data_IF_143141858378
#
_entry.id   IF_143141858378
#
_cell.length_a   1.000
_cell.length_b   1.000
_cell.length_c   1.000
_cell.angle_alpha   90.00
_cell.angle_beta   90.00
_cell.angle_gamma   90.00
#
_symmetry.space_group_name_H-M   'P 1'
#
loop_
_entity.id
_entity.type
_entity.pdbx_description
1 polymer ?
#
# COMPACT_ATOMS: atom_id res chain seq x y z
N UNK A 1 -49.68 82.06 8.80
CA UNK A 1 -48.05 82.22 8.24
C UNK A 1 -47.97 80.62 9.05
N UNK A 2 -47.18 79.75 8.05
CA UNK A 2 -46.81 78.45 9.29
C UNK A 2 -45.38 78.58 9.11
N UNK A 3 -44.86 78.78 10.18
CA UNK A 3 -43.94 78.35 10.52
C UNK A 3 -42.98 77.07 10.42
N UNK A 4 -41.77 76.86 9.77
CA UNK A 4 -41.44 75.37 9.78
C UNK A 4 -40.27 75.87 10.45
N UNK A 5 -39.96 74.31 11.63
CA UNK A 5 -39.10 74.23 12.37
C UNK A 5 -37.58 74.02 11.90
N UNK A 6 -36.55 74.35 13.03
CA UNK A 6 -35.15 74.27 12.01
C UNK A 6 -34.89 72.88 11.86
N UNK A 7 -34.25 72.73 10.92
CA UNK A 7 -33.63 71.19 11.10
C UNK A 7 -32.37 71.04 11.43
N UNK A 8 -32.16 69.77 12.22
CA UNK A 8 -31.28 69.88 13.07
C UNK A 8 -29.96 69.15 12.96
N UNK A 9 -28.56 69.54 12.58
CA UNK A 9 -27.38 68.97 12.17
C UNK A 9 -27.84 67.37 12.69
N UNK A 10 -26.82 66.94 11.57
CA UNK A 10 -26.56 65.26 12.16
C UNK A 10 -25.51 64.56 12.98
N UNK A 11 -25.56 63.81 13.77
CA UNK A 11 -24.02 64.29 14.19
C UNK A 11 -22.90 63.55 13.16
N UNK A 12 -21.91 63.67 13.84
CA UNK A 12 -21.07 62.94 13.01
C UNK A 12 -21.13 61.93 13.29
N UNK A 13 -20.55 60.55 12.48
CA UNK A 13 -20.27 59.16 12.56
C UNK A 13 -19.16 58.63 13.90
N UNK A 14 -19.51 57.79 14.29
CA UNK A 14 -18.65 57.27 15.72
C UNK A 14 -17.16 56.56 15.03
N UNK A 15 -16.20 56.69 15.60
CA UNK A 15 -14.65 56.24 15.25
C UNK A 15 -15.13 54.27 15.02
N UNK A 16 -14.92 53.59 14.04
CA UNK A 16 -14.72 52.31 14.21
C UNK A 16 -14.29 51.61 15.46
N UNK A 17 -14.60 50.75 16.20
CA UNK A 17 -13.79 49.81 16.98
C UNK A 17 -12.67 49.20 16.16
N UNK A 18 -11.61 48.72 16.51
CA UNK A 18 -11.09 47.84 15.82
C UNK A 18 -11.32 46.56 16.44
N UNK A 19 -11.65 45.59 15.54
CA UNK A 19 -11.94 44.31 16.02
C UNK A 19 -10.85 43.61 16.41
N UNK A 20 -10.76 42.71 17.87
CA UNK A 20 -10.15 41.75 18.21
C UNK A 20 -9.05 40.85 17.18
N UNK A 21 -8.18 40.95 17.25
CA UNK A 21 -7.47 39.57 16.25
C UNK A 21 -8.04 38.64 16.54
N UNK A 22 -8.39 37.51 16.41
CA UNK A 22 -8.71 36.31 16.95
C UNK A 22 -7.13 35.44 16.74
N UNK A 23 -6.50 35.07 18.31
CA UNK A 23 -5.23 34.57 17.79
C UNK A 23 -5.27 32.96 16.91
N UNK A 24 -4.26 32.81 15.87
CA UNK A 24 -4.16 31.60 15.19
C UNK A 24 -4.47 30.54 15.95
N UNK A 25 -4.85 29.58 15.57
CA UNK A 25 -5.71 28.01 16.96
C UNK A 25 -4.14 27.47 16.82
N UNK A 26 -4.23 26.66 18.28
CA UNK A 26 -2.67 26.21 18.02
C UNK A 26 -2.58 24.99 17.24
N UNK A 27 -1.73 24.37 16.74
CA UNK A 27 -1.56 23.43 15.57
C UNK A 27 -2.47 21.91 16.49
N UNK A 28 -3.30 21.38 15.47
CA UNK A 28 -3.79 20.14 16.59
C UNK A 28 -2.87 19.06 16.90
N UNK A 29 -2.92 18.93 17.71
CA UNK A 29 -1.62 17.98 18.79
C UNK A 29 -1.20 16.88 18.04
N UNK A 30 0.17 16.95 18.03
CA UNK A 30 0.54 16.07 16.86
C UNK A 30 0.54 14.66 17.65
N UNK A 31 -0.41 13.58 16.83
CA UNK A 31 -0.63 12.46 17.68
C UNK A 31 0.58 11.23 17.50
N UNK A 32 1.25 11.60 18.56
CA UNK A 32 2.17 10.70 19.16
C UNK A 32 1.88 9.10 19.01
N UNK A 33 2.09 8.43 17.87
CA UNK A 33 1.60 6.84 17.94
C UNK A 33 3.20 6.48 17.97
N UNK A 34 3.50 5.73 18.84
CA UNK A 34 5.02 4.83 19.39
C UNK A 34 4.60 3.92 17.98
N UNK A 35 6.04 4.12 17.24
CA UNK A 35 6.25 3.30 16.21
C UNK A 35 5.79 1.99 17.25
N UNK A 36 4.89 1.40 16.63
CA UNK A 36 4.46 -0.57 17.06
C UNK A 36 5.46 -0.88 15.82
N UNK A 37 6.45 -1.75 16.29
CA UNK A 37 7.30 -2.71 15.53
C UNK A 37 6.83 -4.04 15.79
N UNK A 38 5.82 -4.78 14.60
CA UNK A 38 5.46 -6.11 14.73
C UNK A 38 6.19 -7.01 13.87
N UNK A 39 6.39 -8.63 14.19
CA UNK A 39 6.76 -9.25 13.52
C UNK A 39 5.84 -9.96 13.24
N UNK A 40 5.96 -10.35 11.79
CA UNK A 40 5.60 -11.58 11.15
C UNK A 40 5.87 -12.50 10.29
N UNK A 41 5.68 -14.03 10.42
CA UNK A 41 6.48 -14.91 9.39
C UNK A 41 5.52 -14.60 8.13
N UNK A 42 6.63 -14.22 7.03
CA UNK A 42 6.14 -14.40 5.16
C UNK A 42 6.89 -15.87 4.71
N UNK A 43 6.56 -15.60 3.61
CA UNK A 43 7.07 -16.98 2.90
C UNK A 43 7.71 -16.14 1.97
N UNK A 44 9.07 -16.51 0.90
CA UNK A 44 10.26 -16.31 0.54
C UNK A 44 10.17 -16.98 -0.23
N UNK A 45 9.89 -16.64 -1.29
CA UNK A 45 10.09 -16.98 -3.07
C UNK A 45 11.44 -16.64 -3.41
N UNK A 46 12.51 -17.25 -3.78
CA UNK A 46 14.04 -17.09 -3.81
C UNK A 46 14.02 -17.37 -5.08
N UNK A 47 14.89 -16.18 -6.16
CA UNK A 47 15.76 -16.91 -7.49
C UNK A 47 16.37 -17.88 -7.35
N UNK A 48 17.57 -17.72 -5.93
CA UNK A 48 18.45 -18.33 -6.01
C UNK A 48 18.14 -19.87 -5.31
N UNK A 49 17.08 -20.49 -4.65
CA UNK A 49 16.72 -21.50 -4.34
C UNK A 49 15.49 -22.39 -5.55
N UNK A 50 15.57 -23.56 -4.96
CA UNK A 50 14.43 -24.20 -5.43
C UNK A 50 13.13 -24.54 -4.35
N UNK A 51 13.52 -23.78 -3.13
CA UNK A 51 12.75 -24.25 -2.07
C UNK A 51 11.94 -22.64 -1.38
N UNK A 52 10.77 -22.70 -1.09
CA UNK A 52 10.44 -21.77 -0.38
C UNK A 52 10.70 -21.78 0.67
N UNK A 53 11.36 -20.69 1.44
CA UNK A 53 11.47 -20.72 3.14
C UNK A 53 10.54 -19.50 4.04
N UNK A 54 10.65 -19.75 5.19
CA UNK A 54 9.76 -18.64 6.07
C UNK A 54 10.87 -18.07 6.54
N UNK A 55 10.40 -16.06 6.16
CA UNK A 55 11.47 -15.15 6.89
C UNK A 55 10.48 -14.38 8.26
N UNK A 56 10.86 -14.16 8.82
CA UNK A 56 10.33 -12.84 10.01
C UNK A 56 10.63 -11.36 9.60
N UNK A 57 9.39 -11.03 8.73
CA UNK A 57 9.06 -9.74 8.49
C UNK A 57 8.80 -8.57 9.67
N UNK A 58 9.73 -7.48 9.69
CA UNK A 58 9.32 -6.30 10.03
C UNK A 58 8.44 -4.95 9.91
N UNK A 59 7.20 -4.81 10.31
CA UNK A 59 6.07 -4.21 9.84
C UNK A 59 6.17 -3.59 11.04
N UNK A 60 6.15 -1.98 10.31
CA UNK A 60 6.63 -0.49 11.08
C UNK A 60 4.90 0.01 10.64
N UNK A 61 4.64 0.21 12.03
CA UNK A 61 2.84 0.70 11.68
C UNK A 61 3.25 2.69 11.62
N UNK A 62 2.24 3.31 11.24
CA UNK A 62 2.37 4.31 10.23
C UNK A 62 1.23 5.19 10.16
N UNK A 63 0.68 5.83 10.76
CA UNK A 63 -0.80 7.22 11.25
C UNK A 63 -1.26 7.44 9.58
N UNK A 64 -2.34 6.46 9.54
CA UNK A 64 -2.91 6.76 7.94
C UNK A 64 -3.62 7.91 8.50
N UNK A 65 -4.45 8.48 7.00
CA UNK A 65 -5.32 9.71 7.00
C UNK A 65 -6.62 9.14 7.75
N UNK A 66 -7.78 9.59 8.74
CA UNK A 66 -8.40 9.73 9.44
C UNK A 66 -7.91 8.66 10.40
N UNK A 67 -7.06 8.66 11.13
CA UNK A 67 -6.82 7.97 12.40
C UNK A 67 -6.79 6.56 12.41
N UNK A 68 -6.18 6.10 11.17
CA UNK A 68 -6.22 4.65 10.59
C UNK A 68 -4.72 4.37 11.10
N UNK A 69 -4.21 2.93 11.41
CA UNK A 69 -2.93 2.24 11.80
C UNK A 69 -2.82 1.93 10.50
N UNK A 70 -1.80 1.85 9.39
CA UNK A 70 -1.07 0.81 8.50
C UNK A 70 0.16 0.37 9.06
N UNK A 71 0.66 -0.52 8.48
CA UNK A 71 1.49 -1.72 8.70
C UNK A 71 2.63 -1.74 7.45
N UNK A 72 3.93 -1.25 7.09
CA UNK A 72 4.49 -1.35 6.29
C UNK A 72 6.03 -2.45 6.38
N UNK A 73 5.41 -3.25 5.41
CA UNK A 73 6.61 -4.56 5.81
C UNK A 73 7.70 -3.86 5.16
N UNK A 74 8.90 -4.23 6.17
CA UNK A 74 10.13 -3.66 5.66
C UNK A 74 11.23 -4.92 5.11
N UNK A 75 11.06 -4.71 3.66
CA UNK A 75 11.78 -5.79 2.39
C UNK A 75 12.95 -5.72 2.27
N UNK A 76 13.85 -4.22 2.51
CA UNK A 76 15.01 -3.83 2.00
C UNK A 76 16.01 -4.91 2.20
N UNK A 77 16.21 -5.94 3.25
CA UNK A 77 16.85 -6.92 3.89
C UNK A 77 16.89 -8.56 2.36
N UNK A 78 15.28 -8.28 1.53
CA UNK A 78 15.29 -9.09 0.79
C UNK A 78 15.15 -8.89 -0.76
N UNK A 79 15.15 -8.01 -1.03
CA UNK A 79 15.29 -7.29 -2.35
C UNK A 79 15.97 -6.12 -2.40
N UNK A 80 16.87 -5.91 -1.61
CA UNK A 80 17.68 -5.12 -1.55
C UNK A 80 17.39 -3.08 -1.29
N UNK A 81 18.19 -2.57 -0.22
CA UNK A 81 17.53 -1.33 -0.27
C UNK A 81 17.09 -0.20 -1.38
N UNK A 82 17.86 -0.24 -2.59
CA UNK A 82 17.61 0.39 -3.39
C UNK A 82 16.20 0.03 -4.22
N UNK A 83 15.99 -1.01 -3.84
CA UNK A 83 14.65 -2.04 -4.80
C UNK A 83 13.58 -1.45 -3.75
N UNK A 84 12.07 -0.50 -4.68
CA UNK A 84 10.85 -0.13 -4.58
C UNK A 84 10.11 -1.35 -5.15
N UNK A 85 9.97 -2.25 -4.15
CA UNK A 85 9.01 -3.42 -5.06
C UNK A 85 7.50 -3.25 -5.36
N UNK A 86 7.16 -4.14 -6.25
CA UNK A 86 5.72 -4.03 -6.80
C UNK A 86 5.00 -4.93 -5.62
N UNK A 87 3.40 -4.35 -5.30
CA UNK A 87 3.04 -5.46 -5.06
C UNK A 87 1.33 -5.61 -5.70
N UNK A 88 0.65 -6.73 -4.98
CA UNK A 88 -0.52 -7.07 -5.26
C UNK A 88 -1.06 -8.11 -4.29
N UNK A 89 -2.30 -7.56 -4.10
CA UNK A 89 -3.31 -8.28 -3.36
C UNK A 89 -4.21 -9.76 -3.89
N UNK A 90 -3.58 -10.73 -3.17
CA UNK A 90 -4.82 -12.10 -4.09
C UNK A 90 -5.98 -12.52 -2.88
N UNK A 91 -7.31 -12.08 -3.06
CA UNK A 91 -8.42 -12.12 -2.51
C UNK A 91 -9.37 -13.53 -2.70
N UNK A 92 -8.85 -14.27 -3.80
CA UNK A 92 -9.12 -15.21 -4.51
C UNK A 92 -8.21 -16.45 -4.35
N UNK A 93 -9.10 -17.72 -3.98
CA UNK A 93 -8.28 -19.28 -3.70
C UNK A 93 -8.76 -19.73 -5.04
N UNK A 94 -8.55 -21.20 -4.48
CA UNK A 94 -9.12 -22.35 -5.37
C UNK A 94 -10.35 -22.58 -6.32
N UNK A 95 -10.56 -22.04 -7.05
CA UNK A 95 -12.48 -22.54 -7.66
C UNK A 95 -13.32 -20.79 -7.31
N UNK A 96 -12.06 -19.41 -7.07
CA UNK A 96 -12.51 -18.27 -7.79
C UNK A 96 -13.53 -17.85 -6.38
N UNK A 97 -12.94 -19.17 -5.12
CA UNK A 97 -14.00 -18.32 -3.79
C UNK A 97 -12.90 -17.80 -3.05
N UNK A 98 -13.72 -16.34 -1.82
CA UNK A 98 -13.06 -15.32 -1.41
C UNK A 98 -12.19 -15.67 -0.63
N UNK A 99 -11.11 -15.51 -0.34
CA UNK A 99 -9.65 -16.07 0.82
C UNK A 99 -10.17 -14.99 2.10
N UNK A 100 -10.68 -16.04 3.56
CA UNK A 100 -11.07 -15.36 4.62
C UNK A 100 -9.75 -14.41 4.89
N UNK A 101 -8.45 -14.89 4.71
CA UNK A 101 -7.53 -14.24 4.95
C UNK A 101 -6.85 -13.85 3.84
N UNK A 102 -6.62 -13.05 2.68
CA UNK A 102 -5.79 -12.27 1.35
C UNK A 102 -4.72 -12.39 1.50
N UNK A 103 -3.87 -12.62 0.48
CA UNK A 103 -2.24 -13.14 0.79
C UNK A 103 -2.20 -11.46 -0.09
N UNK A 104 -1.05 -10.79 0.48
CA UNK A 104 -0.39 -9.98 -0.02
C UNK A 104 1.20 -10.38 -0.75
N UNK A 105 0.99 -9.98 -2.00
CA UNK A 105 2.46 -10.18 -2.93
C UNK A 105 3.36 -9.30 -2.97
N UNK A 106 4.52 -9.30 -2.74
CA UNK A 106 5.67 -8.54 -3.27
C UNK A 106 6.60 -8.76 -4.14
N UNK A 107 6.69 -7.79 -5.40
CA UNK A 107 8.01 -8.48 -6.17
C UNK A 107 8.63 -8.00 -6.23
N UNK A 108 9.98 -8.30 -6.51
CA UNK A 108 11.43 -7.36 -6.90
C UNK A 108 11.54 -6.92 -7.75
N UNK A 109 10.58 -7.28 -9.03
CA UNK A 109 10.30 -6.76 -10.17
C UNK A 109 8.77 -6.53 -10.45
N UNK A 110 8.21 -5.16 -11.46
CA UNK A 110 6.92 -5.53 -11.42
C UNK A 110 6.53 -6.85 -12.47
N UNK A 111 5.33 -7.40 -12.44
CA UNK A 111 5.13 -8.31 -13.13
C UNK A 111 5.03 -7.75 -14.64
N UNK A 112 4.75 -6.60 -14.82
CA UNK A 112 4.43 -5.89 -16.28
C UNK A 112 5.65 -5.53 -17.09
N UNK A 113 6.75 -5.63 -16.14
CA UNK A 113 8.53 -5.10 -16.77
C UNK A 113 9.14 -6.57 -17.38
N UNK A 114 8.37 -7.68 -16.79
CA UNK A 114 9.27 -8.79 -16.90
C UNK A 114 9.89 -9.09 -18.27
N UNK A 115 8.56 -8.90 -19.46
CA UNK A 115 9.22 -9.36 -20.77
C UNK A 115 10.54 -8.81 -21.41
N UNK A 116 11.03 -7.16 -20.18
CA UNK A 116 12.03 -6.42 -20.78
C UNK A 116 12.96 -7.03 -19.76
N UNK A 117 13.03 -7.79 -19.07
CA UNK A 117 14.03 -8.04 -18.02
C UNK A 117 14.53 -9.61 -18.88
N UNK A 118 15.45 -9.85 -20.02
CA UNK A 118 15.95 -10.77 -20.33
C UNK A 118 17.30 -11.57 -19.74
N UNK A 119 17.59 -10.55 -18.76
CA UNK A 119 18.83 -11.23 -18.22
C UNK A 119 18.87 -11.21 -16.93
N UNK A 120 17.07 -11.38 -16.08
CA UNK A 120 16.81 -11.82 -14.94
C UNK A 120 16.67 -13.42 -14.96
N UNK A 121 17.03 -13.82 -13.78
CA UNK A 121 16.68 -15.42 -14.13
C UNK A 121 15.44 -15.67 -13.66
N UNK A 122 14.35 -16.99 -13.77
CA UNK A 122 13.44 -17.57 -13.76
C UNK A 122 13.08 -17.74 -12.36
N UNK A 123 12.32 -17.60 -11.24
CA UNK A 123 12.06 -17.88 -10.29
C UNK A 123 12.41 -19.70 -9.90
N UNK A 124 13.17 -20.02 -9.80
CA UNK A 124 13.52 -21.93 -9.50
C UNK A 124 12.23 -21.99 -8.00
N UNK A 125 11.79 -21.39 -7.53
CA UNK A 125 11.00 -21.65 -5.85
C UNK A 125 9.76 -21.45 -6.60
N UNK A 126 9.37 -20.86 -7.57
CA UNK A 126 8.01 -20.98 -8.05
C UNK A 126 7.87 -21.69 -9.14
N UNK A 127 8.84 -21.88 -10.05
CA UNK A 127 8.74 -23.16 -10.51
C UNK A 127 8.20 -24.53 -9.86
N UNK A 128 8.89 -24.62 -8.59
CA UNK A 128 8.86 -25.75 -7.72
C UNK A 128 7.64 -25.73 -6.92
N UNK A 129 7.20 -24.57 -6.91
CA UNK A 129 5.84 -24.16 -6.22
C UNK A 129 4.40 -24.60 -6.54
N UNK A 130 4.84 -24.28 -7.90
CA UNK A 130 3.52 -24.33 -8.83
C UNK A 130 3.68 -24.78 -9.85
N UNK A 131 4.71 -25.56 -10.43
CA UNK A 131 4.81 -26.04 -11.48
C UNK A 131 5.16 -25.05 -12.65
N UNK A 132 4.55 -25.82 -13.83
CA UNK A 132 4.46 -24.76 -15.04
C UNK A 132 3.61 -23.47 -15.30
N UNK A 133 3.76 -22.23 -15.05
CA UNK A 133 3.41 -21.03 -15.06
C UNK A 133 2.90 -20.69 -16.18
N UNK A 134 2.10 -19.93 -16.71
CA UNK A 134 1.98 -19.41 -17.81
C UNK A 134 2.77 -18.25 -18.16
N UNK A 135 3.02 -17.47 -17.09
CA UNK A 135 4.24 -16.35 -17.26
C UNK A 135 5.26 -16.95 -16.62
N UNK A 136 6.27 -16.43 -17.06
CA UNK A 136 8.06 -16.91 -16.81
C UNK A 136 8.63 -15.48 -15.76
N UNK A 137 7.53 -15.93 -14.42
CA UNK A 137 8.04 -15.31 -13.16
C UNK A 137 9.70 -15.09 -12.49
N UNK A 138 10.04 -13.95 -12.57
CA UNK A 138 11.64 -13.95 -12.41
C UNK A 138 11.59 -12.40 -10.96
N UNK A 139 13.09 -12.95 -10.09
CA UNK A 139 12.90 -11.76 -8.93
C UNK A 139 12.36 -12.59 -7.92
N UNK A 140 12.56 -12.09 -6.92
CA UNK A 140 12.46 -12.56 -5.55
C UNK A 140 10.93 -12.13 -5.29
N UNK A 141 10.32 -12.86 -4.39
CA UNK A 141 8.80 -12.71 -4.16
C UNK A 141 8.52 -13.28 -2.76
N UNK A 142 8.34 -11.94 -1.81
CA UNK A 142 7.64 -12.33 -0.91
C UNK A 142 6.43 -12.25 -0.70
N UNK A 143 5.74 -13.39 0.22
CA UNK A 143 4.37 -13.03 0.08
C UNK A 143 4.11 -13.28 2.04
N UNK A 144 3.05 -12.64 2.47
CA UNK A 144 2.44 -11.68 3.59
C UNK A 144 0.75 -12.17 3.54
N UNK A 145 0.59 -12.65 4.86
CA UNK A 145 -0.69 -12.72 5.20
C UNK A 145 -1.50 -11.81 5.76
N UNK A 146 -2.87 -11.75 5.12
CA UNK A 146 -3.72 -10.40 5.99
C UNK A 146 -4.49 -11.08 7.30
N UNK A 147 -4.30 -10.09 8.29
CA UNK A 147 -5.19 -10.89 8.67
C UNK A 147 -6.65 -10.30 9.05
N UNK A 148 -7.54 -11.08 8.35
CA UNK A 148 -9.25 -11.08 7.83
C UNK A 148 -9.55 -10.49 6.28
N UNK A 149 -10.47 -10.45 6.23
CA UNK A 149 -10.55 -9.47 4.81
C UNK A 149 -10.78 -7.96 4.99
N UNK A 150 -10.45 -6.96 6.03
CA UNK A 150 -10.48 -6.09 5.79
C UNK A 150 -8.95 -5.34 5.86
N UNK A 151 -7.93 -6.70 5.94
CA UNK A 151 -6.12 -6.14 5.37
C UNK A 151 -5.91 -4.76 6.65
N UNK A 152 -6.16 -5.10 7.72
CA UNK A 152 -6.29 -4.24 8.76
C UNK A 152 -4.51 -4.62 9.52
N UNK A 153 -4.45 -5.49 9.57
CA UNK A 153 -3.01 -6.10 9.91
C UNK A 153 -2.60 -7.64 9.44
N UNK A 154 -1.52 -7.98 9.80
CA UNK A 154 -0.99 -9.14 9.47
C UNK A 154 -1.07 -10.31 10.52
N UNK A 155 -1.06 -11.56 9.65
CA UNK A 155 -0.41 -12.40 10.61
C UNK A 155 0.02 -13.64 10.00
N UNK A 156 0.88 -14.41 10.61
CA UNK A 156 1.93 -15.34 9.92
C UNK A 156 1.32 -16.25 8.92
N UNK A 157 2.50 -16.08 7.79
CA UNK A 157 1.73 -17.35 6.86
C UNK A 157 2.16 -18.69 7.35
N UNK A 158 1.53 -19.77 6.52
CA UNK A 158 1.72 -21.32 7.14
C UNK A 158 1.85 -22.18 5.92
N UNK A 159 1.68 -23.26 6.02
CA UNK A 159 1.92 -24.51 5.06
C UNK A 159 0.44 -24.16 4.23
N UNK A 160 -0.37 -24.19 4.68
CA UNK A 160 -2.25 -23.96 4.64
C UNK A 160 -2.35 -22.99 3.42
N UNK A 161 -1.43 -21.89 3.29
CA UNK A 161 -0.99 -21.06 2.45
C UNK A 161 -0.66 -21.17 1.03
N UNK A 162 0.38 -22.37 0.66
CA UNK A 162 1.09 -22.48 -0.36
C UNK A 162 -0.15 -22.87 -1.60
N UNK A 163 -1.00 -23.79 -1.38
CA UNK A 163 -1.55 -24.14 -2.48
C UNK A 163 -2.40 -22.90 -2.69
N UNK A 164 -2.81 -22.14 -2.17
CA UNK A 164 -3.64 -20.33 -2.61
C UNK A 164 -2.10 -19.83 -3.31
N UNK A 165 -1.21 -19.52 -2.92
CA UNK A 165 0.22 -19.55 -3.58
C UNK A 165 0.35 -19.75 -4.84
N UNK A 166 0.41 -20.79 -4.76
CA UNK A 166 0.61 -22.09 -6.21
C UNK A 166 -0.34 -21.86 -7.04
N UNK A 167 -1.84 -21.52 -6.97
CA UNK A 167 -2.79 -21.36 -7.82
C UNK A 167 -2.46 -19.62 -8.53
N UNK A 168 -2.23 -18.65 -7.40
CA UNK A 168 -2.07 -17.10 -7.91
C UNK A 168 -1.14 -16.98 -9.00
N UNK A 169 0.04 -18.11 -9.10
CA UNK A 169 1.29 -18.00 -10.45
C UNK A 169 0.66 -18.92 -11.14
N UNK A 170 0.00 -19.99 -11.28
CA UNK A 170 -0.58 -20.64 -12.30
C UNK A 170 -2.12 -19.59 -13.13
N UNK A 171 -2.60 -18.63 -12.23
CA UNK A 171 -4.03 -18.00 -12.53
C UNK A 171 -3.41 -16.48 -12.87
N UNK A 172 -2.87 -16.34 -12.61
CA UNK A 172 -2.13 -14.79 -13.32
C UNK A 172 -1.64 -14.95 -14.28
N UNK A 173 -2.13 -14.62 -15.81
CA UNK A 173 -1.95 -14.77 -17.03
C UNK A 173 -0.99 -13.21 -17.03
N UNK A 174 -0.31 -13.24 -18.28
CA UNK A 174 0.72 -12.18 -18.49
C UNK A 174 -0.26 -11.04 -18.95
N UNK A 175 0.23 -9.81 -17.83
CA UNK A 175 -0.02 -8.59 -18.28
C UNK A 175 -0.36 -8.30 -19.50
N UNK A 176 -1.83 -7.92 -20.58
CA UNK A 176 -2.01 -8.15 -21.92
C UNK A 176 -0.98 -7.05 -22.44
N UNK A 177 -0.19 -7.26 -23.67
CA UNK A 177 0.23 -6.22 -24.20
C UNK A 177 -0.86 -5.19 -25.17
N UNK A 178 -1.31 -4.57 -24.43
CA UNK A 178 -2.57 -3.76 -25.20
C UNK A 178 -1.85 -2.63 -25.81
N UNK A 179 -1.99 -2.19 -27.35
CA UNK A 179 -1.65 -1.31 -28.32
C UNK A 179 -2.18 -0.38 -27.28
N UNK A 180 -1.24 1.16 -26.92
CA UNK A 180 -1.80 2.15 -26.16
C UNK A 180 -0.65 2.47 -24.77
N UNK A 181 0.44 3.04 -24.86
CA UNK A 181 0.96 3.52 -23.91
C UNK A 181 -0.09 4.67 -23.12
N UNK A 182 -0.95 4.30 -22.36
CA UNK A 182 -1.35 5.49 -21.53
C UNK A 182 -2.73 4.32 -20.36
N UNK A 183 -1.81 4.17 -19.66
CA UNK A 183 -2.27 3.81 -18.14
C UNK A 183 -1.03 3.46 -16.96
N UNK A 184 -0.01 4.65 -16.77
CA UNK A 184 0.86 4.49 -15.87
C UNK A 184 0.28 5.22 -15.12
N UNK A 185 -0.40 6.13 -14.65
CA UNK A 185 -1.21 6.38 -13.27
C UNK A 185 -2.14 6.33 -12.88
N UNK A 186 -1.74 5.07 -11.61
CA UNK A 186 -2.24 5.08 -10.07
C UNK A 186 -1.84 4.32 -9.27
N UNK A 187 -0.89 3.94 -8.34
CA UNK A 187 -0.63 3.26 -6.98
C UNK A 187 0.66 4.25 -6.44
N UNK A 188 1.40 5.01 -6.76
CA UNK A 188 2.22 5.80 -6.19
C UNK A 188 1.92 7.59 -6.39
N UNK A 189 1.21 7.79 -5.05
CA UNK A 189 1.11 9.42 -4.66
C UNK A 189 0.51 9.03 -2.97
N UNK A 190 2.00 9.14 -2.66
CA UNK A 190 2.36 9.88 -1.42
C UNK A 190 3.32 10.22 -1.10
N UNK A 191 3.06 11.23 -1.75
CA UNK A 191 4.44 12.62 -1.15
C UNK A 191 3.20 13.64 -1.57
N UNK A 192 3.09 14.27 -0.53
CA UNK A 192 2.00 15.33 0.33
C UNK A 192 2.90 16.00 1.57
#
# INVERSE_FOLDING_TARGET
MSSIPPTQPIPPPLPMRPTPRTPPAPPPPAIHIDPNVQHVQAIVLSTGSPRYHYASIELNSYAGPLRTVRWLPRLGGIFGERVTPSDTVCSKGIGGRRLRSPLHFFFEYPPDSMPRLANVQQSHSIHALAGQTPFPWKGNVVVLKFNGGLRRSYQDVDDSDLRAIAHFFCQKRAPSPSLGATQALSYYSWRG
#
